data_IF_037610770593
#
_entry.id   IF_037610770593
#
_cell.length_a   1.000
_cell.length_b   1.000
_cell.length_c   1.000
_cell.angle_alpha   90.00
_cell.angle_beta   90.00
_cell.angle_gamma   90.00
#
_symmetry.space_group_name_H-M   'P 1'
#
loop_
_entity.id
_entity.type
_entity.pdbx_description
1 polymer ?
#
# COMPACT_ATOMS: atom_id res chain seq x y z
N UNK A 1 -10.33 -5.56 17.20
CA UNK A 1 -9.61 -5.08 18.33
C UNK A 1 -9.40 -3.43 17.45
N UNK A 2 -8.43 -3.41 16.17
CA UNK A 2 -8.36 -2.36 15.70
C UNK A 2 -8.81 -1.11 15.56
N UNK A 3 -10.34 -1.36 14.51
CA UNK A 3 -11.49 -1.09 14.31
C UNK A 3 -11.69 0.19 15.65
N UNK A 4 -11.99 -0.69 16.64
CA UNK A 4 -12.98 -0.58 17.90
C UNK A 4 -12.20 -0.22 18.40
N UNK A 5 -10.89 -0.01 18.96
CA UNK A 5 -10.18 0.53 19.92
C UNK A 5 -9.43 1.87 19.34
N UNK A 6 -9.14 2.24 17.97
CA UNK A 6 -8.43 3.32 17.44
C UNK A 6 -9.81 4.12 16.74
N UNK A 7 -10.48 3.77 15.62
CA UNK A 7 -11.88 4.59 15.35
C UNK A 7 -12.53 4.92 16.29
N UNK A 8 -13.01 4.27 17.57
CA UNK A 8 -13.72 4.37 18.34
C UNK A 8 -13.20 5.19 19.49
N UNK A 9 -11.78 5.61 20.00
CA UNK A 9 -11.08 6.25 20.81
C UNK A 9 -11.25 7.93 20.08
N UNK A 10 -11.71 7.92 18.78
CA UNK A 10 -11.61 9.10 17.99
C UNK A 10 -12.78 9.38 17.27
N UNK A 11 -13.81 8.88 17.29
CA UNK A 11 -15.40 8.88 17.09
C UNK A 11 -16.61 7.87 18.16
N UNK A 12 -16.72 8.98 18.84
CA UNK A 12 -17.67 7.81 20.01
C UNK A 12 -18.76 7.54 19.63
N UNK A 13 -19.52 7.94 18.37
CA UNK A 13 -20.80 7.30 17.75
C UNK A 13 -20.00 5.92 17.24
N UNK A 14 -19.28 5.63 17.21
CA UNK A 14 -18.97 4.64 15.78
C UNK A 14 -18.61 2.96 16.95
N UNK A 15 -18.37 3.14 18.40
CA UNK A 15 -18.32 2.52 19.15
C UNK A 15 -19.69 1.92 19.29
N UNK A 16 -21.07 2.45 19.49
CA UNK A 16 -22.53 2.26 19.28
C UNK A 16 -22.69 1.36 17.98
N UNK A 17 -22.21 1.48 16.90
CA UNK A 17 -22.27 1.04 15.93
C UNK A 17 -21.40 -0.09 15.31
N UNK A 18 -20.45 -0.59 16.30
CA UNK A 18 -19.66 -1.79 15.74
C UNK A 18 -19.16 -2.49 17.20
N UNK A 19 -19.91 -3.86 17.22
CA UNK A 19 -19.60 -4.57 18.30
C UNK A 19 -18.02 -4.65 18.40
N UNK A 20 -17.45 -4.85 19.61
CA UNK A 20 -16.33 -5.44 19.85
C UNK A 20 -15.66 -6.90 19.58
N UNK A 21 -16.62 -7.83 19.51
CA UNK A 21 -16.37 -9.10 19.14
C UNK A 21 -16.36 -9.19 17.54
N UNK A 22 -17.14 -8.50 17.07
CA UNK A 22 -16.86 -7.70 15.35
C UNK A 22 -15.52 -7.36 14.74
N UNK A 23 -15.32 -6.41 16.06
CA UNK A 23 -14.11 -5.57 15.36
C UNK A 23 -13.10 -6.46 15.71
N UNK A 24 -13.22 -7.83 16.53
CA UNK A 24 -11.90 -8.34 17.12
C UNK A 24 -11.87 -9.88 15.81
N UNK A 25 -13.05 -10.04 15.49
CA UNK A 25 -13.21 -11.18 14.34
C UNK A 25 -12.84 -10.86 13.06
N UNK A 26 -12.96 -9.32 12.32
CA UNK A 26 -12.83 -8.97 11.11
C UNK A 26 -11.12 -8.87 10.92
N UNK A 27 -10.59 -8.57 11.66
CA UNK A 27 -8.79 -8.81 11.87
C UNK A 27 -8.75 -9.91 11.24
N UNK A 28 -8.68 -11.31 11.81
CA UNK A 28 -8.51 -12.13 11.30
C UNK A 28 -9.04 -12.69 10.08
N UNK A 29 -9.98 -12.62 10.39
CA UNK A 29 -11.57 -12.93 9.27
C UNK A 29 -10.95 -12.24 7.71
N UNK A 30 -10.25 -11.19 7.60
CA UNK A 30 -9.47 -10.57 6.51
C UNK A 30 -8.65 -11.37 5.58
N UNK A 31 -7.86 -11.77 6.69
CA UNK A 31 -6.67 -12.54 6.09
C UNK A 31 -7.41 -13.70 5.09
N UNK A 32 -8.50 -14.47 6.17
CA UNK A 32 -9.20 -15.71 5.48
C UNK A 32 -9.45 -15.06 3.88
N UNK A 33 -10.06 -14.38 3.91
CA UNK A 33 -11.33 -13.58 2.62
C UNK A 33 -9.74 -13.08 1.53
N UNK A 34 -8.59 -12.52 1.98
CA UNK A 34 -7.72 -12.59 1.48
C UNK A 34 -6.91 -13.97 0.67
N UNK A 35 -7.25 -14.51 1.46
CA UNK A 35 -6.53 -16.14 0.78
C UNK A 35 -6.79 -16.68 -0.48
N UNK A 36 -7.94 -16.84 -0.86
CA UNK A 36 -7.79 -17.12 -2.48
C UNK A 36 -7.48 -16.08 -3.38
N UNK A 37 -7.07 -14.44 -2.99
CA UNK A 37 -6.11 -13.71 -3.73
C UNK A 37 -4.53 -14.47 -3.40
N UNK A 38 -4.46 -14.40 -2.71
CA UNK A 38 -2.98 -15.33 -2.29
C UNK A 38 -2.16 -16.05 -2.84
N UNK A 39 -3.77 -17.27 -3.33
CA UNK A 39 -3.53 -18.42 -4.30
C UNK A 39 -3.54 -18.00 -5.48
N UNK A 40 -4.49 -17.37 -6.44
CA UNK A 40 -4.62 -16.07 -7.41
C UNK A 40 -2.93 -15.95 -7.65
N UNK A 41 -2.45 -14.97 -6.91
CA UNK A 41 -1.10 -14.60 -7.12
C UNK A 41 -0.13 -15.34 -7.18
N UNK A 42 -0.30 -16.66 -6.08
CA UNK A 42 1.24 -17.83 -5.86
C UNK A 42 0.90 -18.22 -7.10
N UNK A 43 -0.54 -18.79 -7.91
CA UNK A 43 -0.21 -19.44 -9.60
C UNK A 43 0.02 -18.61 -10.30
N UNK A 44 -0.13 -17.55 -10.50
CA UNK A 44 0.23 -16.87 -11.40
C UNK A 44 1.47 -16.18 -11.44
N UNK A 45 2.93 -16.13 -10.19
CA UNK A 45 3.96 -15.55 -9.78
C UNK A 45 4.95 -16.95 -10.45
N UNK A 46 4.59 -18.26 -10.05
CA UNK A 46 5.87 -18.96 -10.89
C UNK A 46 5.93 -19.56 -11.76
N UNK A 47 4.86 -19.05 -12.98
CA UNK A 47 4.94 -19.17 -14.30
C UNK A 47 5.41 -17.92 -14.92
N UNK A 48 5.07 -16.67 -14.54
CA UNK A 48 5.52 -15.17 -14.93
C UNK A 48 6.40 -15.09 -13.94
N UNK A 49 7.64 -15.39 -13.79
CA UNK A 49 8.95 -15.17 -13.39
C UNK A 49 9.79 -15.10 -14.37
N UNK A 50 9.79 -15.69 -15.91
CA UNK A 50 10.27 -15.62 -16.72
C UNK A 50 9.82 -14.09 -17.92
N UNK A 51 8.28 -13.86 -17.23
CA UNK A 51 7.79 -12.58 -17.59
C UNK A 51 8.34 -11.72 -17.28
N UNK A 52 8.66 -11.54 -15.66
CA UNK A 52 9.17 -10.53 -14.88
C UNK A 52 10.36 -9.92 -15.52
N UNK A 53 11.25 -11.17 -16.07
CA UNK A 53 12.62 -10.24 -16.59
C UNK A 53 12.25 -10.06 -17.69
N UNK A 54 11.26 -10.56 -19.10
CA UNK A 54 11.30 -10.09 -20.21
C UNK A 54 10.33 -8.86 -20.25
N UNK A 55 9.72 -8.65 -19.04
CA UNK A 55 9.11 -7.11 -18.85
C UNK A 55 9.94 -6.44 -18.28
N UNK A 56 10.93 -6.43 -18.58
CA UNK A 56 11.74 -5.84 -18.51
C UNK A 56 12.20 -4.69 -17.64
N UNK A 57 13.38 -3.96 -17.80
CA UNK A 57 13.74 -2.79 -16.84
C UNK A 57 12.49 -1.83 -16.21
N UNK A 58 11.84 -1.42 -17.16
CA UNK A 58 10.84 -0.30 -16.73
C UNK A 58 10.13 -1.20 -15.02
N UNK A 59 9.52 -2.79 -15.21
CA UNK A 59 8.91 -2.83 -14.51
C UNK A 59 9.82 -2.91 -12.66
N UNK A 60 10.84 -3.29 -12.86
CA UNK A 60 11.92 -3.08 -11.83
C UNK A 60 12.16 -1.89 -11.39
N UNK A 61 12.07 -0.94 -12.26
CA UNK A 61 11.82 0.62 -12.20
C UNK A 61 11.08 1.32 -10.96
N UNK A 62 10.20 0.62 -11.53
CA UNK A 62 8.58 0.63 -11.02
C UNK A 62 8.30 0.50 -9.95
N UNK A 63 8.82 -0.63 -9.67
CA UNK A 63 9.11 -1.12 -8.23
C UNK A 63 9.81 -0.82 -7.37
N UNK A 64 11.01 -0.28 -8.02
CA UNK A 64 12.21 0.65 -7.12
C UNK A 64 11.30 1.62 -6.37
N UNK A 65 10.94 2.31 -7.50
CA UNK A 65 9.88 3.94 -7.47
C UNK A 65 8.65 3.47 -5.98
N UNK A 66 7.83 2.27 -6.34
CA UNK A 66 7.08 1.93 -5.48
C UNK A 66 8.05 2.08 -3.63
N UNK A 67 8.96 1.33 -3.87
CA UNK A 67 10.04 1.24 -2.46
C UNK A 67 10.40 2.69 -2.20
N UNK A 68 10.61 3.68 -3.01
CA UNK A 68 11.63 4.42 -3.04
C UNK A 68 10.79 5.44 -1.59
N UNK A 69 8.96 5.38 -1.92
CA UNK A 69 8.08 5.42 -0.53
C UNK A 69 8.80 5.74 0.31
N UNK A 70 9.39 4.63 0.94
CA UNK A 70 10.02 3.94 2.44
C UNK A 70 10.72 5.30 2.82
N UNK A 71 11.86 6.40 2.26
CA UNK A 71 12.17 7.43 2.28
C UNK A 71 11.51 8.39 3.15
N UNK A 72 10.95 8.24 2.81
CA UNK A 72 9.58 9.56 3.01
C UNK A 72 8.43 8.75 4.35
N UNK A 73 7.47 8.14 3.84
CA UNK A 73 6.77 7.54 4.61
C UNK A 73 6.91 6.98 6.39
N UNK A 74 8.31 6.09 5.95
CA UNK A 74 9.07 6.26 7.61
C UNK A 74 9.59 7.28 8.21
N UNK A 75 9.88 7.88 8.16
CA UNK A 75 10.91 9.30 8.86
C UNK A 75 8.72 9.99 9.07
N UNK A 76 8.15 10.24 8.52
CA UNK A 76 6.54 10.88 8.36
C UNK A 76 6.25 9.53 9.32
N UNK A 77 6.08 8.58 9.49
CA UNK A 77 5.50 7.99 10.32
C UNK A 77 6.17 8.22 11.94
N UNK A 78 7.36 8.11 11.51
CA UNK A 78 8.06 8.09 13.16
C UNK A 78 7.93 9.87 13.56
N UNK A 79 7.41 10.75 12.84
CA UNK A 79 7.01 12.24 13.29
C UNK A 79 5.97 11.88 13.93
N UNK A 80 5.18 10.77 13.28
CA UNK A 80 3.56 11.06 14.57
C UNK A 80 3.73 10.14 15.10
N UNK A 81 4.69 9.62 15.75
CA UNK A 81 4.96 9.13 17.21
C UNK A 81 4.48 7.21 16.66
N UNK A 82 4.49 6.68 15.25
CA UNK A 82 4.47 5.74 15.37
C UNK A 82 6.06 4.66 15.44
N UNK A 83 5.72 3.85 16.16
CA UNK A 83 6.97 2.98 17.13
C UNK A 83 7.13 2.04 15.73
N UNK A 84 7.16 0.83 16.44
CA UNK A 84 7.08 -0.30 15.50
C UNK A 84 6.19 -0.52 14.04
N UNK A 85 5.13 0.06 14.57
CA UNK A 85 4.06 -0.23 13.75
C UNK A 85 4.43 0.44 12.46
N UNK A 86 5.54 1.82 12.52
CA UNK A 86 5.78 2.21 10.94
C UNK A 86 6.59 1.30 10.18
N UNK A 87 7.26 0.34 10.75
CA UNK A 87 7.33 -0.64 9.87
C UNK A 87 6.50 -0.82 8.58
N UNK A 88 5.86 -1.76 9.24
CA UNK A 88 4.38 -2.51 8.93
C UNK A 88 3.45 -1.25 7.95
N UNK A 89 3.66 0.21 8.42
CA UNK A 89 2.97 0.79 8.01
C UNK A 89 3.47 1.79 6.48
N UNK A 90 4.95 1.75 6.38
CA UNK A 90 5.54 2.46 5.46
C UNK A 90 6.41 1.74 4.71
N UNK A 91 6.44 -0.16 4.91
CA UNK A 91 7.44 -0.73 3.74
C UNK A 91 6.92 -0.62 2.91
N UNK A 92 5.92 -0.51 2.34
CA UNK A 92 5.01 -0.05 0.50
C UNK A 92 4.06 0.90 0.81
N UNK A 93 3.46 0.65 -0.34
CA UNK A 93 1.94 1.28 -0.31
C UNK A 93 1.15 0.28 0.16
N UNK A 94 1.13 -0.81 0.98
CA UNK A 94 -0.06 -1.71 1.74
C UNK A 94 -0.46 -2.64 1.17
N UNK A 95 -0.55 -2.99 -0.45
CA UNK A 95 -0.85 -3.79 -1.14
C UNK A 95 -1.51 -5.68 -0.41
N UNK A 96 -2.25 -6.14 -0.73
CA UNK A 96 -2.65 -7.88 -0.62
C UNK A 96 -1.09 -8.39 -0.42
N UNK A 97 -0.17 -8.51 -1.19
CA UNK A 97 1.00 -8.82 -0.85
C UNK A 97 1.74 -8.55 0.06
N UNK A 98 1.87 -7.58 0.59
CA UNK A 98 2.70 -6.71 1.80
C UNK A 98 1.82 -7.09 3.23
N UNK A 99 0.39 -7.76 3.10
CA UNK A 99 -0.14 -7.71 3.96
C UNK A 99 0.38 -8.96 4.49
N UNK A 100 -0.01 -9.89 3.78
CA UNK A 100 0.45 -11.28 3.64
C UNK A 100 2.05 -11.04 3.86
N UNK A 101 2.65 -11.14 3.66
CA UNK A 101 4.29 -10.90 3.82
C UNK A 101 4.54 -10.26 5.20
N UNK A 102 4.10 -9.20 5.72
CA UNK A 102 3.98 -8.72 6.85
C UNK A 102 3.16 -9.91 8.28
N UNK A 103 2.12 -10.23 8.08
CA UNK A 103 1.30 -10.73 9.13
C UNK A 103 1.69 -12.15 8.79
N UNK A 104 2.53 -12.95 8.09
CA UNK A 104 3.39 -14.42 7.89
C UNK A 104 4.53 -14.18 8.87
N UNK A 105 5.29 -12.87 8.95
CA UNK A 105 6.72 -12.72 9.23
C UNK A 105 6.71 -12.21 10.64
N UNK A 106 5.73 -11.63 10.92
CA UNK A 106 5.35 -10.64 12.69
C UNK A 106 3.89 -10.94 13.16
N UNK A 107 2.83 -11.56 12.53
CA UNK A 107 1.55 -11.78 12.94
C UNK A 107 0.68 -10.92 13.12
N UNK A 108 -0.55 -10.55 12.35
CA UNK A 108 -1.49 -9.75 12.25
C UNK A 108 -1.30 -8.62 13.67
N UNK A 109 -1.01 -9.26 14.82
CA UNK A 109 -1.48 -8.69 16.03
C UNK A 109 -0.05 -7.97 16.71
N UNK A 110 0.69 -8.13 15.71
CA UNK A 110 1.74 -7.37 16.14
C UNK A 110 1.94 -5.65 15.70
N UNK A 111 2.91 -5.07 16.26
CA UNK A 111 2.86 -3.75 15.82
C UNK A 111 2.92 -3.40 14.38
N UNK A 112 3.91 -4.23 13.39
CA UNK A 112 3.91 -4.11 12.46
C UNK A 112 2.94 -4.45 11.72
N UNK A 113 1.91 -5.49 11.98
CA UNK A 113 1.03 -6.05 11.51
C UNK A 113 -0.40 -5.16 11.74
N UNK A 114 -0.38 -4.50 12.75
CA UNK A 114 -0.97 -3.36 13.02
C UNK A 114 -0.96 -2.28 12.32
N UNK A 115 0.42 -1.84 11.93
CA UNK A 115 0.65 -0.62 10.76
C UNK A 115 -0.05 -1.29 9.45
N UNK A 116 0.52 -2.54 9.19
CA UNK A 116 -0.10 -2.57 7.24
C UNK A 116 -1.27 -2.35 7.19
N UNK A 117 -1.65 -3.22 8.18
CA UNK A 117 -3.85 -3.13 8.20
C UNK A 117 -4.31 -1.75 8.21
N UNK A 118 -4.00 -0.96 9.11
CA UNK A 118 -3.87 0.54 9.11
C UNK A 118 -4.05 1.23 8.06
N UNK A 119 -2.96 0.85 6.99
CA UNK A 119 -2.38 1.48 5.63
C UNK A 119 -3.40 0.87 5.03
N UNK A 120 -3.15 -0.53 4.91
CA UNK A 120 -4.24 -1.18 3.78
C UNK A 120 -5.61 -0.91 3.67
N UNK A 121 -6.31 -0.89 4.86
CA UNK A 121 -7.59 -0.33 5.00
C UNK A 121 -7.90 1.24 4.85
N UNK A 122 -7.08 2.13 5.37
CA UNK A 122 -7.07 3.48 5.53
C UNK A 122 -6.51 3.94 3.81
N UNK A 123 -5.68 3.57 3.44
CA UNK A 123 -5.22 3.54 1.88
C UNK A 123 -6.21 3.17 1.46
N UNK A 124 -7.18 2.04 1.11
CA UNK A 124 -8.12 1.56 0.33
C UNK A 124 -9.12 2.41 -0.02
N UNK A 125 -9.57 3.05 1.09
CA UNK A 125 -10.69 4.37 1.12
C UNK A 125 -10.08 5.49 0.91
N UNK A 126 -9.38 6.39 1.54
CA UNK A 126 -8.89 7.72 1.01
C UNK A 126 -8.40 7.92 -0.13
N UNK A 127 -7.06 7.04 -0.35
CA UNK A 127 -6.40 6.32 -1.57
C UNK A 127 -7.23 6.19 -3.20
N UNK A 128 -8.66 5.77 -3.30
CA UNK A 128 -9.37 5.60 -4.25
C UNK A 128 -9.59 7.13 -4.74
N UNK A 129 -10.09 7.60 -3.07
CA UNK A 129 -10.42 9.22 -3.95
C UNK A 129 -9.48 10.30 -4.08
N UNK A 130 -7.86 9.83 -3.60
CA UNK A 130 -6.70 10.59 -4.26
C UNK A 130 -6.36 10.13 -5.65
N UNK A 131 -6.40 8.50 -5.55
CA UNK A 131 -5.92 8.30 -7.10
C UNK A 131 -6.97 8.80 -8.31
N UNK A 132 -8.03 8.55 -7.87
CA UNK A 132 -8.77 9.25 -8.83
C UNK A 132 -8.93 10.63 -9.31
N UNK A 133 -8.90 11.90 -8.40
CA UNK A 133 -8.29 12.78 -8.67
C UNK A 133 -6.69 12.91 -9.42
N UNK A 134 -5.70 12.41 -9.16
CA UNK A 134 -4.65 12.04 -9.81
C UNK A 134 -4.84 11.81 -11.12
N UNK A 135 -5.62 10.69 -11.31
CA UNK A 135 -5.85 10.33 -12.47
C UNK A 135 -5.94 11.33 -13.66
N UNK A 136 -7.15 12.25 -12.59
CA UNK A 136 -7.67 13.62 -13.49
C UNK A 136 -6.61 14.43 -14.02
N UNK A 137 -5.92 14.63 -13.02
CA UNK A 137 -4.96 15.85 -12.62
C UNK A 137 -3.18 15.40 -13.87
N UNK A 138 -3.14 13.99 -14.08
CA UNK A 138 -1.77 13.66 -14.42
C UNK A 138 -1.63 13.40 -15.85
N UNK A 139 -2.75 13.96 -16.58
CA UNK A 139 -2.23 14.58 -18.09
C UNK A 139 -1.50 15.86 -18.36
N UNK A 140 -1.42 16.71 -17.29
CA UNK A 140 -0.64 17.82 -17.06
C UNK A 140 0.43 17.91 -16.93
N UNK A 141 1.15 16.62 -16.09
CA UNK A 141 2.33 16.24 -16.15
C UNK A 141 3.13 16.19 -17.68
N UNK A 142 2.28 16.21 -18.83
CA UNK A 142 2.72 16.30 -19.93
C UNK A 142 3.56 14.87 -20.79
N UNK A 143 3.42 13.83 -19.76
CA UNK A 143 3.62 12.57 -19.55
C UNK A 143 2.87 11.11 -20.54
N UNK A 144 3.23 10.57 -21.50
CA UNK A 144 2.50 9.95 -22.53
C UNK A 144 1.21 9.14 -21.10
N UNK A 145 0.26 8.94 -21.94
CA UNK A 145 -1.10 8.77 -21.32
C UNK A 145 -0.63 6.78 -21.18
N UNK A 146 -0.38 5.80 -21.92
CA UNK A 146 0.18 4.84 -21.42
C UNK A 146 1.03 4.65 -20.13
N UNK A 147 2.03 5.78 -20.46
CA UNK A 147 2.93 5.39 -18.86
C UNK A 147 2.51 6.19 -17.68
N UNK A 148 1.13 7.10 -17.60
CA UNK A 148 0.15 7.51 -16.92
C UNK A 148 -0.75 6.24 -16.41
N UNK A 149 -1.26 5.57 -17.38
CA UNK A 149 -2.34 4.90 -17.13
C UNK A 149 -1.39 3.21 -15.95
N UNK A 150 0.01 3.04 -16.49
CA UNK A 150 0.51 2.23 -16.24
C UNK A 150 1.17 2.80 -14.76
N UNK A 151 1.15 4.28 -14.20
CA UNK A 151 1.09 4.14 -12.49
C UNK A 151 -0.17 4.35 -12.11
N UNK A 152 -1.45 4.23 -12.57
CA UNK A 152 -2.76 4.12 -12.15
C UNK A 152 -3.00 2.30 -11.62
N UNK A 153 -1.94 1.70 -12.44
CA UNK A 153 -1.53 0.11 -12.36
C UNK A 153 -1.56 0.19 -10.37
N UNK A 154 -0.55 1.47 -10.15
CA UNK A 154 -0.01 1.01 -8.50
C UNK A 154 -1.44 1.56 -7.65
N UNK A 155 -1.58 0.67 -6.67
CA UNK A 155 -2.62 0.77 -5.59
C UNK A 155 -3.31 -0.27 -5.60
N UNK A 156 -4.03 -0.77 -4.59
CA UNK A 156 -5.83 -1.35 -4.94
C UNK A 156 -6.14 -2.03 -6.01
N UNK A 157 -6.96 -2.58 -6.48
CA UNK A 157 -8.16 -2.60 -7.85
C UNK A 157 -9.17 -1.39 -7.84
N UNK A 158 -9.64 -0.66 -6.62
CA UNK A 158 -10.49 0.03 -6.50
C UNK A 158 -9.48 1.34 -6.66
N UNK A 159 -8.05 2.04 -6.35
CA UNK A 159 -7.28 3.13 -6.62
C UNK A 159 -7.08 2.59 -8.17
N UNK A 160 -6.46 1.71 -8.67
CA UNK A 160 -6.75 1.58 -9.85
C UNK A 160 -7.70 1.90 -11.18
N UNK A 161 -8.70 1.32 -10.28
CA UNK A 161 -10.23 1.85 -11.30
C UNK A 161 -10.77 3.46 -11.13
N UNK A 162 -10.68 3.61 -10.30
CA UNK A 162 -10.72 5.50 -10.08
C UNK A 162 -9.73 6.05 -10.61
N UNK A 163 -8.21 5.71 -10.81
CA UNK A 163 -7.33 6.15 -11.23
C UNK A 163 -7.60 5.99 -12.65
N UNK A 164 -7.63 5.43 -13.18
CA UNK A 164 -7.49 5.00 -14.55
C UNK A 164 -8.81 5.67 -15.25
N UNK A 165 -10.17 5.17 -15.04
CA UNK A 165 -11.33 5.89 -15.30
C UNK A 165 -10.89 7.13 -15.51
N UNK A 166 -10.72 7.49 -14.49
CA UNK A 166 -10.53 9.20 -14.63
C UNK A 166 -9.26 10.06 -15.48
N UNK A 167 -8.12 9.11 -15.72
CA UNK A 167 -7.38 9.33 -17.02
C UNK A 167 -7.64 9.37 -18.03
N UNK A 168 -8.32 7.78 -18.17
CA UNK A 168 -9.14 7.97 -19.85
C UNK A 168 -10.13 8.90 -20.00
N UNK A 169 -10.69 9.86 -18.83
CA UNK A 169 -12.11 10.84 -19.42
C UNK A 169 -11.06 11.77 -19.34
N UNK A 170 -10.13 11.85 -18.86
CA UNK A 170 -9.14 13.49 -19.37
C UNK A 170 -8.66 12.95 -20.03
N UNK A 171 -8.23 12.13 -21.04
CA UNK A 171 -6.82 12.29 -22.70
C UNK A 171 -8.28 12.08 -23.20
N UNK A 172 -9.37 12.06 -23.15
CA UNK A 172 -10.70 12.04 -24.64
C UNK A 172 -10.24 12.76 -25.58
N UNK A 173 -9.26 12.18 -26.27
CA UNK A 173 -8.79 12.95 -27.33
C UNK A 173 -7.14 13.01 -27.79
N UNK A 174 -6.66 12.58 -26.53
CA UNK A 174 -4.84 12.55 -27.19
C UNK A 174 -4.47 11.12 -27.86
N UNK A 175 -5.24 10.40 -28.71
CA UNK A 175 -4.89 9.63 -29.61
C UNK A 175 -4.88 7.87 -28.93
N UNK A 176 -5.09 8.01 -27.92
CA UNK A 176 -5.11 6.68 -27.14
C UNK A 176 -6.54 6.25 -26.78
N UNK A 177 -6.92 4.53 -26.98
CA UNK A 177 -7.67 4.55 -26.86
C UNK A 177 -8.44 4.15 -25.03
N UNK A 178 -9.61 4.46 -24.64
CA UNK A 178 -10.18 4.40 -23.37
C UNK A 178 -10.01 3.01 -22.96
N UNK A 179 -10.11 2.20 -23.33
CA UNK A 179 -9.88 0.36 -23.44
C UNK A 179 -8.03 0.05 -23.03
N UNK A 180 -7.78 0.71 -24.11
CA UNK A 180 -6.02 0.55 -23.84
C UNK A 180 -5.72 0.64 -22.33
N UNK A 181 -6.14 1.76 -22.14
CA UNK A 181 -5.23 2.91 -21.07
C UNK A 181 -6.52 1.71 -19.35
N UNK A 182 -7.27 1.26 -19.79
CA UNK A 182 -7.98 0.61 -18.90
C UNK A 182 -7.02 -1.15 -18.50
N UNK A 183 -6.63 -1.60 -19.84
CA UNK A 183 -5.68 -3.08 -20.23
C UNK A 183 -4.43 -2.84 -19.50
N UNK A 184 -3.64 -1.77 -19.82
CA UNK A 184 -2.52 -1.39 -19.50
C UNK A 184 -2.40 -1.09 -17.91
N UNK A 185 -3.29 -0.56 -17.31
CA UNK A 185 -3.56 -0.44 -15.51
C UNK A 185 -3.68 -1.12 -14.94
N UNK A 186 -4.59 -2.31 -15.51
CA UNK A 186 -5.21 -3.92 -15.10
C UNK A 186 -3.73 -4.38 -15.08
N UNK A 187 -2.98 -4.39 -16.39
CA UNK A 187 -1.66 -5.45 -16.50
C UNK A 187 -0.91 -4.99 -15.68
N UNK A 188 -0.88 -3.89 -15.05
CA UNK A 188 0.40 -3.07 -14.07
C UNK A 188 -0.08 -3.19 -12.68
N UNK A 189 -1.30 -3.29 -12.75
CA UNK A 189 -1.58 -3.62 -11.54
C UNK A 189 -1.66 -4.99 -10.39
N UNK A 190 -1.74 -5.99 -11.80
CA UNK A 190 -1.49 -7.55 -11.64
C UNK A 190 0.26 -7.99 -11.45
N UNK A 191 0.89 -7.29 -12.29
CA UNK A 191 2.46 -7.44 -12.27
C UNK A 191 2.62 -6.66 -10.82
N UNK A 192 2.43 -5.26 -10.81
CA UNK A 192 2.85 -4.97 -9.32
C UNK A 192 2.61 -5.78 -8.02
N UNK A 193 1.46 -6.54 -7.97
CA UNK A 193 1.35 -7.69 -7.50
C UNK A 193 1.94 -8.63 -6.77
N UNK A 194 2.13 -8.97 -7.91
CA UNK A 194 3.49 -10.27 -8.46
C UNK A 194 5.18 -9.81 -7.89
N UNK A 195 5.43 -8.87 -8.54
CA UNK A 195 6.52 -7.87 -8.64
C UNK A 195 7.28 -7.28 -7.28
N UNK A 196 6.06 -7.06 -6.42
CA UNK A 196 6.25 -6.04 -5.54
C UNK A 196 6.05 -6.88 -4.67
N UNK A 197 5.70 -8.43 -4.49
CA UNK A 197 5.79 -9.39 -2.99
C UNK A 197 7.54 -9.76 -3.47
N UNK A 198 8.03 -9.96 -3.91
CA UNK A 198 9.54 -10.36 -4.36
C UNK A 198 10.19 -9.02 -3.65
N UNK A 199 10.15 -7.77 -4.13
CA UNK A 199 10.43 -6.22 -3.99
C UNK A 199 10.64 -5.99 -2.38
N UNK A 200 9.65 -6.41 -1.56
CA UNK A 200 9.12 -6.07 -0.07
C UNK A 200 9.94 -7.36 0.62
N UNK A 201 9.64 -8.46 -0.16
CA UNK A 201 10.80 -9.69 0.68
C UNK A 201 12.37 -9.38 0.47
N UNK A 202 12.44 -9.06 -0.39
CA UNK A 202 14.17 -9.12 -0.88
C UNK A 202 14.75 -7.82 -0.67
N UNK A 203 13.90 -6.57 -0.46
CA UNK A 203 14.45 -4.99 -0.34
C UNK A 203 13.62 -4.36 0.45
N UNK A 204 12.59 -4.83 0.17
CA UNK A 204 12.00 -3.45 1.43
C UNK A 204 11.96 -4.14 2.59
N UNK A 205 11.58 -4.79 3.40
CA UNK A 205 12.02 -5.43 4.47
C UNK A 205 13.13 -5.18 4.84
N UNK A 206 14.81 -5.24 4.73
CA UNK A 206 15.88 -5.30 4.78
C UNK A 206 16.03 -3.80 4.82
N UNK A 207 15.49 -2.88 3.99
CA UNK A 207 15.85 -1.85 3.72
C UNK A 207 15.02 -0.98 5.18
N UNK A 208 13.75 -1.16 5.33
CA UNK A 208 12.88 -0.42 6.26
C UNK A 208 13.43 -0.59 7.59
N UNK A 209 13.70 -2.12 7.70
CA UNK A 209 14.30 -2.27 9.46
C UNK A 209 15.58 -1.89 9.26
N UNK A 210 16.69 -1.44 8.61
CA UNK A 210 17.93 -0.73 8.68
C UNK A 210 17.74 0.49 8.86
N UNK A 211 16.64 1.30 8.05
CA UNK A 211 16.26 2.82 8.38
C UNK A 211 15.85 3.11 9.46
N UNK A 212 14.86 2.26 9.65
CA UNK A 212 13.85 1.74 11.57
C UNK A 212 15.21 2.49 12.54
N UNK A 213 16.15 1.61 12.56
CA UNK A 213 17.58 1.09 13.12
C UNK A 213 17.73 2.25 13.53
N UNK A 214 18.28 3.10 12.25
CA UNK A 214 18.86 4.90 12.65
C UNK A 214 18.09 5.44 12.60
N UNK A 215 17.13 5.28 12.54
CA UNK A 215 15.68 6.73 12.19
C UNK A 215 15.13 7.37 13.64
N UNK A 216 14.70 6.03 14.26
CA UNK A 216 14.00 5.55 15.21
C UNK A 216 14.93 6.38 16.50
N UNK A 217 16.26 5.82 16.81
CA UNK A 217 16.95 6.61 18.16
C UNK A 217 16.76 7.86 17.67
N UNK A 218 16.99 8.52 16.93
CA UNK A 218 16.85 10.30 16.45
C UNK A 218 15.50 10.68 17.08
N UNK A 219 14.40 10.47 16.04
CA UNK A 219 12.82 11.09 16.57
C UNK A 219 12.63 10.44 18.15
N UNK A 220 13.07 9.09 18.50
CA UNK A 220 13.02 9.16 19.97
C UNK A 220 13.07 9.96 21.07
N UNK A 221 14.30 10.79 21.09
CA UNK A 221 15.16 12.00 21.64
C UNK A 221 13.93 12.65 22.18
N UNK A 222 12.70 13.35 21.15
CA UNK A 222 11.95 14.01 21.98
C UNK A 222 10.86 13.68 23.08
N UNK A 223 10.56 12.56 22.60
CA UNK A 223 8.95 12.01 23.58
C UNK A 223 9.95 11.28 25.08
N UNK A 224 11.05 11.04 25.39
CA UNK A 224 11.40 10.61 26.65
C UNK A 224 11.83 11.92 27.16
N UNK A 225 11.73 13.85 26.57
CA UNK A 225 11.96 15.41 27.00
C UNK A 225 10.05 15.49 27.38
N UNK A 226 8.97 14.73 26.47
CA UNK A 226 8.00 15.51 27.11
C UNK A 226 6.95 14.61 28.28
N UNK A 227 7.49 13.44 28.31
CA UNK A 227 6.89 12.35 29.97
C UNK A 227 7.64 13.01 30.69
N UNK A 228 8.67 13.82 31.04
CA UNK A 228 9.46 14.32 32.47
C UNK A 228 8.96 15.56 33.12
N UNK A 229 7.79 16.40 32.26
CA UNK A 229 7.51 17.69 32.87
C UNK A 229 6.49 17.43 33.11
N UNK A 230 5.60 17.28 34.73
CA UNK A 230 4.67 17.97 34.94
C UNK A 230 3.80 17.26 34.83
#
# INVERSE_FOLDING_TARGET
ALSYSVLGSVIEPLRSVVDEDVSRIASPLLVVALMPLGVKYGTLVAPSFYDLVAAGPAFVLQEFGNLGTILIALPLALLLGLKRESIGAAVSIAREPTLGVITDKYGIESPEGRGVLGTYMTGTVLGTVFFGLLGGFAPATGLHPLALSMACGMGSASMMTACSTSLAAAVGGAGVAEDQILSFAATSNLLTGITGLYMVILVGLPVITRLYAVLAPVFGRDTAAAEGGE
#
